data_IF_940088584696
#
_entry.id   IF_940088584696
#
_cell.length_a   1.000
_cell.length_b   1.000
_cell.length_c   1.000
_cell.angle_alpha   90.00
_cell.angle_beta   90.00
_cell.angle_gamma   90.00
#
_symmetry.space_group_name_H-M   'P 1'
#
loop_
_entity.id
_entity.type
_entity.pdbx_description
1 polymer ?
#
# COMPACT_ATOMS: atom_id res chain seq x y z
N UNK A 1 -22.28 23.53 -19.99
CA UNK A 1 -21.46 22.52 -20.47
C UNK A 1 -20.52 21.78 -19.84
N UNK A 2 -20.27 20.85 -18.71
CA UNK A 2 -18.77 20.26 -17.89
C UNK A 2 -19.83 19.62 -16.98
N UNK A 3 -20.62 18.09 -16.79
CA UNK A 3 -20.61 17.53 -16.02
C UNK A 3 -19.78 16.99 -14.74
N UNK A 4 -19.55 17.39 -14.22
CA UNK A 4 -18.70 17.21 -12.82
C UNK A 4 -19.17 15.71 -12.66
N UNK A 5 -18.82 14.17 -12.91
CA UNK A 5 -18.93 13.00 -12.87
C UNK A 5 -18.73 13.20 -11.06
N UNK A 6 -19.80 13.09 -10.62
CA UNK A 6 -19.31 12.64 -8.81
C UNK A 6 -18.53 11.68 -8.52
N UNK A 7 -17.12 11.34 -8.97
CA UNK A 7 -16.39 10.59 -8.77
C UNK A 7 -16.19 10.16 -7.07
N UNK A 8 -16.42 9.40 -6.36
CA UNK A 8 -15.84 9.51 -5.46
C UNK A 8 -14.73 9.54 -5.14
N UNK A 9 -14.87 10.84 -3.69
CA UNK A 9 -12.97 10.81 -3.15
C UNK A 9 -12.29 9.49 -3.17
N UNK A 10 -11.01 9.80 -3.18
CA UNK A 10 -10.18 8.62 -2.78
C UNK A 10 -10.24 7.95 -1.53
N UNK A 11 -10.89 7.77 -0.14
CA UNK A 11 -11.26 7.47 0.58
C UNK A 11 -12.44 6.25 0.12
N UNK A 12 -13.08 7.01 -0.39
CA UNK A 12 -15.05 6.22 -1.05
C UNK A 12 -14.36 5.05 -2.29
N UNK A 13 -13.96 6.04 -3.10
CA UNK A 13 -13.62 4.96 -3.85
C UNK A 13 -12.63 3.65 -3.51
N UNK A 14 -11.63 3.66 -2.56
CA UNK A 14 -11.30 2.48 -2.08
C UNK A 14 -12.02 1.69 -1.07
N UNK A 15 -13.05 2.46 -0.34
CA UNK A 15 -13.80 1.58 0.63
C UNK A 15 -14.53 0.54 -0.30
N UNK A 16 -15.20 1.27 -1.84
CA UNK A 16 -15.85 0.56 -2.66
C UNK A 16 -14.99 -0.35 -3.26
N UNK A 17 -13.80 -0.31 -3.73
CA UNK A 17 -13.13 -1.10 -3.89
C UNK A 17 -12.74 -2.65 -3.37
N UNK A 18 -12.75 -2.51 -2.04
CA UNK A 18 -12.71 -3.38 -0.69
C UNK A 18 -13.97 -4.10 -0.47
N UNK A 19 -15.32 -3.29 -0.74
CA UNK A 19 -16.61 -3.99 -0.76
C UNK A 19 -16.73 -4.56 -1.87
N UNK A 20 -16.02 -4.49 -3.12
CA UNK A 20 -16.29 -4.87 -4.67
C UNK A 20 -15.61 -6.42 -4.31
N UNK A 21 -14.23 -6.58 -3.34
CA UNK A 21 -13.33 -7.31 -3.23
C UNK A 21 -14.14 -9.18 -2.24
N UNK A 22 -14.73 -7.76 -1.08
CA UNK A 22 -14.86 -8.99 -0.21
C UNK A 22 -16.15 -9.78 -0.54
N UNK A 23 -17.21 -9.03 -1.84
CA UNK A 23 -18.56 -9.04 -2.56
C UNK A 23 -17.95 -10.79 -3.42
N UNK A 24 -16.51 -9.99 -3.70
CA UNK A 24 -16.12 -11.17 -5.08
C UNK A 24 -15.88 -12.62 -4.27
N UNK A 25 -15.13 -12.42 -3.65
CA UNK A 25 -14.42 -13.51 -2.70
C UNK A 25 -15.63 -13.88 -2.22
N UNK A 26 -16.81 -13.64 -1.09
CA UNK A 26 -17.55 -14.42 -1.38
C UNK A 26 -18.31 -15.22 -2.44
N UNK A 27 -18.46 -14.49 -3.32
CA UNK A 27 -19.09 -15.00 -4.22
C UNK A 27 -19.10 -16.53 -5.21
N UNK A 28 -17.49 -15.79 -5.63
CA UNK A 28 -16.21 -17.11 -5.90
C UNK A 28 -15.93 -17.95 -5.04
N UNK A 29 -15.76 -19.70 -5.28
CA UNK A 29 -15.47 -20.45 -4.52
C UNK A 29 -14.09 -20.43 -4.72
N UNK A 30 -13.15 -20.25 -3.17
CA UNK A 30 -11.79 -19.27 -3.62
C UNK A 30 -10.96 -21.22 -3.85
N UNK A 31 -9.36 -21.21 -4.32
CA UNK A 31 -9.00 -22.07 -4.57
C UNK A 31 -8.67 -22.89 -3.60
N UNK A 32 -9.09 -24.87 -3.70
CA UNK A 32 -9.30 -25.15 -2.84
C UNK A 32 -7.58 -25.51 -2.53
N UNK A 33 -7.16 -25.40 -3.48
CA UNK A 33 -5.66 -25.79 -2.82
C UNK A 33 -4.69 -24.99 -1.73
N UNK A 34 -5.61 -23.64 -2.14
CA UNK A 34 -4.83 -22.57 -0.99
C UNK A 34 -5.85 -22.53 0.68
N UNK A 35 -6.51 -23.81 0.60
CA UNK A 35 -7.24 -23.88 2.16
C UNK A 35 -5.99 -23.80 3.19
N UNK A 36 -6.02 -24.21 4.20
CA UNK A 36 -5.41 -24.37 5.47
C UNK A 36 -4.57 -23.13 5.89
N UNK A 37 -3.46 -23.98 6.14
CA UNK A 37 -2.23 -23.04 6.58
C UNK A 37 -1.55 -22.43 5.22
N UNK A 38 -1.92 -22.61 3.98
CA UNK A 38 -1.19 -22.12 2.93
C UNK A 38 -1.49 -20.51 2.83
N UNK A 39 -2.89 -20.68 3.17
CA UNK A 39 -3.80 -19.15 3.60
C UNK A 39 -2.73 -17.80 4.49
N UNK A 40 -1.65 -18.71 4.95
CA UNK A 40 -0.50 -17.90 6.50
C UNK A 40 0.37 -17.69 5.12
N UNK A 41 1.02 -18.31 3.94
CA UNK A 41 1.78 -17.34 3.48
C UNK A 41 1.70 -16.39 3.21
N UNK A 42 0.26 -15.75 2.53
CA UNK A 42 0.02 -14.64 2.11
C UNK A 42 0.55 -13.42 3.37
N UNK A 43 0.83 -13.52 4.75
CA UNK A 43 1.09 -12.68 5.79
C UNK A 43 2.92 -12.62 5.44
N UNK A 44 3.55 -13.34 5.04
CA UNK A 44 4.95 -12.67 4.81
C UNK A 44 4.99 -11.96 3.72
N UNK A 45 4.41 -11.83 2.40
CA UNK A 45 4.41 -10.53 1.42
C UNK A 45 3.65 -8.87 2.35
N UNK A 46 2.31 -9.57 2.71
CA UNK A 46 2.14 -8.10 3.81
C UNK A 46 2.77 -7.97 5.25
N UNK A 47 3.53 -8.77 5.82
CA UNK A 47 4.48 -8.10 6.67
C UNK A 47 5.59 -7.63 6.40
N UNK A 48 5.96 -8.00 4.94
CA UNK A 48 7.37 -7.52 4.47
C UNK A 48 7.29 -5.71 3.90
N UNK A 49 6.21 -6.00 3.19
CA UNK A 49 5.49 -4.64 2.83
C UNK A 49 4.97 -3.09 3.97
N UNK A 50 4.51 -3.85 5.21
CA UNK A 50 4.17 -3.26 5.89
C UNK A 50 5.56 -2.72 7.06
N UNK A 51 6.56 -3.50 6.99
CA UNK A 51 7.99 -3.48 7.29
C UNK A 51 8.70 -2.57 7.10
N UNK A 52 8.32 -2.38 5.58
CA UNK A 52 8.91 -1.74 4.47
C UNK A 52 8.80 -0.18 4.06
N UNK A 53 7.44 -0.12 4.63
CA UNK A 53 6.50 1.00 4.78
C UNK A 53 7.01 2.21 6.13
N UNK A 54 7.07 1.28 7.23
CA UNK A 54 7.56 1.66 8.39
C UNK A 54 8.57 2.03 8.75
N UNK A 55 9.11 1.29 7.63
CA UNK A 55 10.99 1.52 8.03
C UNK A 55 11.28 3.21 7.31
N UNK A 56 10.86 3.35 5.73
CA UNK A 56 10.30 4.66 5.42
C UNK A 56 9.97 5.83 6.10
N UNK A 57 9.20 5.25 6.63
CA UNK A 57 7.77 6.24 7.14
C UNK A 57 9.01 7.05 8.33
N UNK A 58 9.32 5.77 8.66
CA UNK A 58 10.30 6.20 10.69
C UNK A 58 11.49 7.18 10.04
N UNK A 59 12.23 6.97 8.33
CA UNK A 59 12.79 7.30 7.94
C UNK A 59 13.08 9.02 7.67
N UNK A 60 11.94 9.07 7.48
CA UNK A 60 11.18 10.36 6.77
C UNK A 60 11.08 11.40 7.84
N UNK A 61 10.29 10.83 9.00
CA UNK A 61 10.40 11.36 10.16
C UNK A 61 11.41 12.04 11.22
N UNK A 62 12.22 11.14 11.23
CA UNK A 62 14.01 11.55 11.49
C UNK A 62 14.75 12.50 10.74
N UNK A 63 14.05 12.21 9.76
CA UNK A 63 14.81 13.66 8.58
C UNK A 63 14.26 14.80 8.30
N UNK A 64 13.47 14.39 9.63
CA UNK A 64 12.38 16.29 8.86
C UNK A 64 11.33 16.52 7.71
N UNK A 65 11.60 15.22 6.79
CA UNK A 65 11.40 15.78 5.56
C UNK A 65 9.97 14.97 5.47
N UNK A 66 9.35 15.57 4.03
CA UNK A 66 8.01 15.43 4.07
C UNK A 66 7.62 13.97 3.61
N UNK A 67 6.43 13.56 4.24
CA UNK A 67 6.08 12.23 4.01
C UNK A 67 5.20 11.94 2.75
N UNK A 68 4.18 13.38 3.11
CA UNK A 68 3.23 13.56 2.00
C UNK A 68 3.99 14.61 0.39
N UNK A 69 3.31 13.26 -0.72
CA UNK A 69 3.95 13.32 -1.99
C UNK A 69 3.71 14.98 -2.53
N UNK A 70 3.14 16.09 -2.02
CA UNK A 70 2.37 17.40 -2.41
C UNK A 70 2.91 18.14 -1.15
N UNK A 71 4.45 17.99 -0.42
CA UNK A 71 4.99 18.92 0.23
C UNK A 71 6.24 18.79 -0.40
N UNK A 72 6.81 19.83 -0.31
CA UNK A 72 8.28 20.24 -0.58
C UNK A 72 9.09 19.30 0.53
N UNK A 73 10.52 18.79 -0.01
CA UNK A 73 10.65 17.75 0.64
C UNK A 73 12.37 18.88 1.10
N UNK A 74 12.53 18.72 2.52
CA UNK A 74 13.70 19.55 2.56
C UNK A 74 14.92 18.71 2.79
N UNK A 75 15.27 17.38 2.19
CA UNK A 75 16.61 16.74 2.23
C UNK A 75 15.96 15.74 1.07
N UNK A 76 17.32 15.04 0.35
CA UNK A 76 16.79 13.80 -0.03
C UNK A 76 17.25 12.70 0.60
N UNK A 77 16.20 11.80 0.99
CA UNK A 77 16.96 10.12 1.71
C UNK A 77 17.42 9.39 0.72
N UNK A 78 18.83 9.03 0.89
CA UNK A 78 19.76 7.94 0.38
C UNK A 78 19.55 7.05 1.32
N UNK A 79 19.80 6.80 2.47
CA UNK A 79 19.80 6.12 3.51
C UNK A 79 18.68 4.80 3.46
N UNK A 80 18.89 3.60 4.58
CA UNK A 80 17.80 2.91 4.89
C UNK A 80 17.13 2.47 3.73
N UNK A 81 16.32 1.75 3.49
CA UNK A 81 15.85 1.06 1.98
C UNK A 81 15.94 1.73 0.91
N UNK A 82 16.14 3.26 0.78
CA UNK A 82 16.94 3.81 -0.33
C UNK A 82 17.72 3.69 -1.05
N UNK A 83 18.91 2.79 -0.22
CA UNK A 83 19.71 2.13 -0.91
C UNK A 83 19.85 1.24 -2.03
N UNK A 84 18.28 0.45 -1.95
CA UNK A 84 18.34 -0.94 -2.89
C UNK A 84 17.68 -0.23 -3.94
N UNK A 85 16.71 0.69 -3.55
CA UNK A 85 15.64 0.85 -5.18
C UNK A 85 15.18 2.81 -4.60
N UNK A 86 15.01 3.12 -5.77
CA UNK A 86 14.97 4.77 -5.42
C UNK A 86 13.59 4.45 -5.34
N UNK A 87 12.36 3.95 -4.98
CA UNK A 87 10.94 3.73 -4.93
C UNK A 87 10.61 2.28 -4.20
N UNK A 88 11.18 2.49 -2.54
CA UNK A 88 11.03 1.59 -1.59
C UNK A 88 9.30 1.53 -1.17
N UNK A 89 8.55 2.44 -1.44
CA UNK A 89 7.27 2.43 -0.78
C UNK A 89 6.76 1.69 -2.16
N UNK A 90 6.67 2.51 -3.34
CA UNK A 90 5.96 1.14 -4.14
C UNK A 90 5.97 -0.17 -4.08
N UNK A 91 7.09 -0.82 -3.86
CA UNK A 91 7.33 -2.15 -3.53
C UNK A 91 6.21 -2.65 -2.28
N UNK A 92 6.45 -1.65 -1.81
CA UNK A 92 5.86 -1.99 -0.05
C UNK A 92 4.21 -2.22 -0.15
N UNK A 93 3.53 -1.26 -1.19
CA UNK A 93 2.16 -1.06 -2.16
C UNK A 93 2.24 -2.37 -2.62
N UNK A 94 2.78 -2.98 -3.43
CA UNK A 94 2.83 -3.84 -4.22
C UNK A 94 2.64 -5.10 -3.12
N UNK A 95 3.18 -5.12 -2.46
CA UNK A 95 3.16 -6.23 -1.22
C UNK A 95 2.28 -6.48 -0.10
N UNK A 96 1.66 -5.07 -0.11
CA UNK A 96 0.37 -4.74 0.84
C UNK A 96 -1.10 -4.93 0.17
#
# INVERSE_FOLDING_TARGET
MASESSTPGPPATFALAVVLLLALAAAVPGPRALRGAWKLVGLLPLAGGAALHGWAWRLFRRRSTTVRAEGIPSELVTGGPYRWSRNPMYLAGILV
#
